data_IF_790059462455
#
_entry.id   IF_790059462455
#
_cell.length_a   1.000
_cell.length_b   1.000
_cell.length_c   1.000
_cell.angle_alpha   90.00
_cell.angle_beta   90.00
_cell.angle_gamma   90.00
#
_symmetry.space_group_name_H-M   'P 1'
#
loop_
_entity.id
_entity.type
_entity.pdbx_description
1 polymer ?
#
# COMPACT_ATOMS: atom_id res chain seq x y z
N UNK A 1 3.62 -34.12 11.39
CA UNK A 1 3.79 -34.62 10.53
C UNK A 1 3.07 -33.65 8.89
N UNK A 2 4.11 -32.68 8.99
CA UNK A 2 3.87 -31.61 8.05
C UNK A 2 5.21 -30.69 7.44
N UNK A 3 6.08 -31.56 7.42
CA UNK A 3 7.15 -30.77 7.32
C UNK A 3 8.25 -31.35 6.30
N UNK A 4 8.52 -32.92 6.22
CA UNK A 4 9.31 -34.08 5.28
C UNK A 4 9.34 -33.34 4.12
N UNK A 5 8.54 -32.39 3.92
CA UNK A 5 8.14 -32.01 2.05
C UNK A 5 9.09 -31.02 1.67
N UNK A 6 9.37 -29.78 2.22
CA UNK A 6 9.68 -28.36 2.14
C UNK A 6 11.05 -28.59 1.84
N UNK A 7 12.19 -29.58 2.26
CA UNK A 7 13.37 -29.73 1.93
C UNK A 7 13.80 -30.23 0.92
N UNK A 8 12.57 -30.93 0.08
CA UNK A 8 12.73 -31.72 -1.24
C UNK A 8 12.49 -30.44 -2.34
N UNK A 9 11.80 -29.60 -2.00
CA UNK A 9 11.41 -28.92 -3.20
C UNK A 9 12.67 -27.76 -3.69
N UNK A 10 13.04 -27.30 -2.21
CA UNK A 10 14.11 -26.47 -2.79
C UNK A 10 14.95 -26.89 -3.84
N UNK A 11 15.53 -28.60 -4.23
CA UNK A 11 16.18 -29.05 -4.93
C UNK A 11 15.02 -28.84 -6.40
N UNK A 12 13.59 -29.14 -6.11
CA UNK A 12 13.07 -29.12 -7.35
C UNK A 12 12.64 -27.83 -8.34
N UNK A 13 12.61 -26.26 -7.19
CA UNK A 13 12.30 -25.24 -7.89
C UNK A 13 13.93 -24.73 -8.42
N UNK A 14 14.74 -25.30 -8.35
CA UNK A 14 15.85 -25.46 -9.85
C UNK A 14 15.73 -25.66 -10.51
N UNK A 15 15.10 -26.72 -11.23
CA UNK A 15 14.67 -27.51 -12.06
C UNK A 15 13.37 -27.47 -13.27
N UNK A 16 12.31 -26.82 -12.68
CA UNK A 16 11.02 -26.35 -13.38
C UNK A 16 11.28 -25.04 -14.07
N UNK A 17 12.07 -24.47 -14.80
CA UNK A 17 12.05 -23.47 -15.51
C UNK A 17 11.64 -24.03 -16.91
N UNK A 18 11.09 -24.93 -17.10
CA UNK A 18 11.12 -25.60 -18.41
C UNK A 18 9.44 -25.78 -18.82
N UNK A 19 8.75 -26.01 -18.04
CA UNK A 19 7.16 -25.58 -18.84
C UNK A 19 6.04 -25.07 -18.41
N UNK A 20 5.94 -24.48 -19.62
CA UNK A 20 4.16 -23.55 -19.58
C UNK A 20 4.82 -22.06 -19.83
N UNK A 21 4.94 -22.19 -20.95
CA UNK A 21 4.71 -21.54 -22.28
C UNK A 21 3.57 -22.31 -22.87
N UNK A 22 1.95 -22.05 -22.55
CA UNK A 22 1.04 -22.36 -22.88
C UNK A 22 0.12 -21.02 -22.64
N UNK A 23 -0.53 -20.94 -23.97
CA UNK A 23 -1.64 -19.87 -24.22
C UNK A 23 -3.14 -20.91 -23.95
N UNK A 24 -2.98 -20.60 -22.62
CA UNK A 24 -4.47 -20.44 -22.34
C UNK A 24 -5.50 -19.67 -22.22
N UNK A 25 -6.43 -20.61 -22.41
CA UNK A 25 -7.86 -19.73 -23.22
C UNK A 25 -7.99 -18.54 -21.85
N UNK A 26 -8.75 -17.47 -22.35
CA UNK A 26 -9.04 -16.57 -21.74
C UNK A 26 -9.61 -17.10 -19.99
N UNK A 27 -10.79 -17.66 -20.15
CA UNK A 27 -11.68 -18.13 -19.32
C UNK A 27 -10.65 -18.88 -18.26
N UNK A 28 -9.19 -19.50 -18.55
CA UNK A 28 -8.34 -20.61 -17.60
C UNK A 28 -7.80 -19.40 -17.11
N UNK A 29 -7.37 -17.95 -17.41
CA UNK A 29 -6.59 -16.92 -17.06
C UNK A 29 -7.23 -16.60 -16.25
N UNK A 30 -8.52 -16.22 -16.55
CA UNK A 30 -9.36 -15.22 -15.19
C UNK A 30 -9.48 -16.13 -14.29
N UNK A 31 -9.56 -17.48 -13.86
CA UNK A 31 -9.52 -18.55 -13.17
C UNK A 31 -8.05 -18.68 -12.38
N UNK A 32 -6.85 -18.42 -12.77
CA UNK A 32 -5.95 -17.91 -12.75
C UNK A 32 -5.78 -16.39 -11.62
N UNK A 33 -6.18 -15.51 -11.93
CA UNK A 33 -6.38 -14.53 -11.45
C UNK A 33 -7.11 -14.01 -10.26
N UNK A 34 -8.26 -15.05 -10.09
CA UNK A 34 -8.97 -15.56 -8.84
C UNK A 34 -8.05 -16.27 -7.99
N UNK A 35 -7.61 -17.10 -8.31
CA UNK A 35 -6.81 -17.79 -7.23
C UNK A 35 -5.53 -17.16 -6.65
N UNK A 36 -4.96 -16.23 -7.76
CA UNK A 36 -3.63 -15.54 -7.12
C UNK A 36 -4.55 -14.38 -6.38
N UNK A 37 -5.73 -14.11 -6.17
CA UNK A 37 -6.60 -12.56 -5.79
C UNK A 37 -6.49 -13.51 -4.02
N UNK A 38 -7.21 -14.76 -3.87
CA UNK A 38 -7.44 -15.89 -2.96
C UNK A 38 -6.21 -15.66 -1.70
N UNK A 39 -5.14 -16.02 -2.43
CA UNK A 39 -3.91 -15.93 -1.38
C UNK A 39 -3.70 -14.54 -1.30
N UNK A 40 -3.48 -13.82 -2.16
CA UNK A 40 -3.24 -12.13 -1.47
C UNK A 40 -4.21 -12.10 0.24
N UNK A 41 -5.06 -12.65 -0.19
CA UNK A 41 -6.43 -12.57 0.88
C UNK A 41 -5.58 -13.03 2.21
N UNK A 42 -5.08 -14.75 2.12
CA UNK A 42 -4.71 -15.34 3.15
C UNK A 42 -3.30 -14.76 3.71
N UNK A 43 -2.23 -14.18 2.50
CA UNK A 43 -0.94 -13.16 3.30
C UNK A 43 -1.60 -12.21 4.00
N UNK A 44 -2.28 -11.24 3.85
CA UNK A 44 -3.32 -9.88 4.43
C UNK A 44 -3.65 -10.81 5.70
N UNK A 45 -3.98 -11.44 6.32
CA UNK A 45 -4.37 -11.95 7.15
C UNK A 45 -3.46 -12.74 7.77
N UNK A 46 -2.27 -13.46 7.71
CA UNK A 46 -1.01 -13.64 8.19
C UNK A 46 -0.41 -12.82 8.66
N UNK A 47 -0.02 -11.57 7.97
CA UNK A 47 0.73 -9.78 8.06
C UNK A 47 -0.18 -9.48 9.21
N UNK A 48 -1.31 -8.86 9.07
CA UNK A 48 -2.39 -8.96 10.25
C UNK A 48 -2.66 -9.13 11.54
N UNK A 49 -2.08 -10.44 11.75
CA UNK A 49 -2.42 -11.86 12.44
C UNK A 49 -0.97 -11.75 13.36
N UNK A 50 0.44 -11.22 12.20
CA UNK A 50 1.66 -10.98 12.99
C UNK A 50 1.80 -9.69 13.24
N UNK A 51 1.23 -8.52 12.73
CA UNK A 51 1.27 -7.37 13.33
C UNK A 51 0.17 -7.12 15.10
N UNK A 52 -0.53 -8.23 14.85
CA UNK A 52 -1.16 -7.88 16.22
C UNK A 52 -0.50 -8.49 17.11
N UNK A 53 0.22 -9.56 16.79
CA UNK A 53 1.19 -10.58 17.72
C UNK A 53 2.47 -9.61 18.65
N UNK A 54 2.43 -8.61 17.67
CA UNK A 54 3.56 -7.83 17.66
C UNK A 54 3.19 -6.42 18.62
N UNK A 55 1.72 -6.17 18.42
CA UNK A 55 1.23 -5.84 19.03
C UNK A 55 0.89 -5.70 20.73
N UNK A 56 0.53 -7.30 21.16
CA UNK A 56 0.26 -8.09 21.95
C UNK A 56 1.92 -8.03 22.67
N UNK A 57 3.16 -8.77 22.93
CA UNK A 57 4.24 -9.13 22.71
C UNK A 57 4.78 -7.81 23.54
N UNK A 58 4.84 -6.09 23.30
CA UNK A 58 5.46 -5.13 23.40
C UNK A 58 4.58 -4.39 23.95
N UNK A 59 3.78 -4.29 24.66
CA UNK A 59 3.14 -3.73 25.90
C UNK A 59 4.10 -3.25 26.84
N UNK A 60 5.38 -3.78 27.06
CA UNK A 60 6.27 -3.50 27.79
C UNK A 60 7.03 -2.15 27.09
N UNK A 61 7.37 -2.02 25.94
CA UNK A 61 8.33 -1.60 25.15
C UNK A 61 7.69 0.07 24.56
N UNK A 62 8.21 1.17 24.86
CA UNK A 62 8.30 2.26 24.66
C UNK A 62 7.47 2.91 23.06
N UNK A 63 8.91 1.80 22.04
CA UNK A 63 8.10 1.73 20.47
C UNK A 63 7.26 1.52 20.50
N UNK A 64 5.98 0.58 21.39
CA UNK A 64 4.63 0.61 20.80
C UNK A 64 3.54 1.08 21.35
N UNK A 65 4.11 2.03 22.49
CA UNK A 65 2.95 3.16 22.88
C UNK A 65 3.23 4.22 21.93
N UNK A 66 4.54 4.69 20.60
CA UNK A 66 4.65 5.42 19.54
C UNK A 66 4.24 4.89 18.64
N UNK A 67 3.40 3.28 18.09
CA UNK A 67 2.91 2.45 17.47
C UNK A 67 1.26 2.52 17.70
N UNK A 68 0.83 3.24 18.59
CA UNK A 68 -0.62 3.11 18.44
C UNK A 68 -1.19 2.26 17.85
N UNK A 69 -2.25 2.90 16.82
CA UNK A 69 -2.74 1.34 15.71
C UNK A 69 -1.96 1.29 14.19
N UNK A 70 -1.23 0.45 14.31
CA UNK A 70 -0.85 0.08 12.91
C UNK A 70 -2.07 -0.56 11.95
N UNK A 71 -1.93 0.48 10.78
CA UNK A 71 -3.25 0.13 9.34
C UNK A 71 -2.45 -0.37 8.67
N UNK A 72 -2.68 -1.57 7.83
CA UNK A 72 -2.43 -2.36 6.70
C UNK A 72 -3.13 -1.17 5.77
N UNK A 73 -2.55 -0.65 5.23
CA UNK A 73 -3.34 0.13 3.82
C UNK A 73 -2.76 -0.28 2.17
N UNK A 74 -2.77 0.38 1.36
CA UNK A 74 -2.41 0.36 -0.37
C UNK A 74 -2.94 -1.18 -0.71
N UNK A 75 -2.26 -1.21 -1.26
CA UNK A 75 -2.86 -2.19 -2.35
C UNK A 75 -2.84 -3.37 -2.04
N UNK A 76 -2.11 -4.06 -1.16
CA UNK A 76 -2.41 -5.18 -0.24
C UNK A 76 -3.83 -5.51 0.79
N UNK A 77 -4.26 -4.56 1.66
CA UNK A 77 -5.30 -4.24 2.20
C UNK A 77 -6.60 -4.10 1.30
N UNK A 78 -6.21 -4.02 -0.03
CA UNK A 78 -7.47 -3.37 -0.93
C UNK A 78 -7.19 -4.81 -1.98
N UNK A 79 -6.78 -5.65 -1.74
CA UNK A 79 -6.64 -6.63 -2.75
C UNK A 79 -6.16 -6.49 -4.25
N UNK A 80 -5.25 -5.59 -4.09
CA UNK A 80 -4.59 -5.40 -5.34
C UNK A 80 -3.20 -5.47 -5.27
N UNK A 81 -2.64 -6.06 -4.92
CA UNK A 81 -1.35 -6.19 -4.64
C UNK A 81 -0.40 -7.04 -5.63
N UNK A 82 -1.13 -8.07 -6.11
CA UNK A 82 -0.81 -8.67 -7.54
C UNK A 82 -0.62 -7.50 -8.69
N UNK A 83 -1.12 -6.39 -8.62
CA UNK A 83 -1.06 -5.24 -9.54
C UNK A 83 0.20 -4.64 -9.62
N UNK A 84 1.36 -5.03 -8.16
CA UNK A 84 2.23 -4.13 -7.72
C UNK A 84 3.70 -5.08 -8.65
N UNK A 85 2.98 -6.17 -9.02
CA UNK A 85 4.38 -7.20 -9.63
C UNK A 85 4.31 -6.75 -11.38
N UNK A 86 3.12 -5.83 -11.77
CA UNK A 86 3.48 -5.28 -12.93
C UNK A 86 4.09 -4.00 -13.08
N UNK A 87 4.22 -3.30 -11.48
CA UNK A 87 5.37 -2.14 -12.00
C UNK A 87 6.77 -2.65 -12.42
N UNK A 88 7.17 -2.04 -13.36
CA UNK A 88 8.74 -2.13 -13.80
C UNK A 88 9.67 -1.40 -12.48
N UNK A 89 10.87 -2.13 -11.84
CA UNK A 89 11.86 -1.73 -11.88
C UNK A 89 12.82 -1.21 -12.42
N UNK A 90 12.46 0.17 -12.62
CA UNK A 90 13.87 0.57 -12.98
C UNK A 90 15.43 0.57 -12.90
N UNK A 91 15.85 0.47 -11.91
CA UNK A 91 16.60 0.67 -10.85
C UNK A 91 17.79 -1.15 -10.89
N UNK A 92 16.79 -1.77 -11.53
CA UNK A 92 17.41 -3.19 -11.92
C UNK A 92 17.13 -4.16 -12.94
N UNK A 93 16.91 -3.11 -14.30
CA UNK A 93 17.03 -3.65 -15.68
C UNK A 93 18.19 -4.57 -15.83
N UNK A 94 17.51 -5.62 -16.39
CA UNK A 94 18.19 -6.99 -16.70
C UNK A 94 18.33 -7.81 -15.30
N UNK A 95 17.82 -7.63 -14.39
CA UNK A 95 17.95 -9.05 -13.30
C UNK A 95 16.73 -9.86 -13.44
N UNK A 96 16.99 -10.85 -13.09
CA UNK A 96 15.83 -12.49 -13.22
C UNK A 96 14.19 -11.87 -13.09
N UNK A 97 14.17 -10.98 -12.11
CA UNK A 97 12.73 -10.80 -11.05
C UNK A 97 13.07 -9.26 -11.66
N UNK A 98 12.60 -8.22 -12.05
CA UNK A 98 12.65 -6.71 -12.46
C UNK A 98 11.48 -6.03 -11.55
N UNK A 99 10.92 -6.74 -10.21
CA UNK A 99 9.87 -6.46 -10.00
C UNK A 99 9.88 -6.10 -8.39
N UNK A 100 9.39 -4.58 -7.78
CA UNK A 100 9.13 -4.02 -7.07
C UNK A 100 7.62 -4.18 -6.26
N UNK A 101 8.38 -5.17 -5.01
CA UNK A 101 7.32 -5.31 -3.99
C UNK A 101 6.87 -4.09 -2.87
N UNK A 102 6.36 -3.53 -3.35
CA UNK A 102 5.40 -2.42 -2.36
C UNK A 102 4.65 -2.82 -1.85
N UNK A 103 5.07 -2.64 -0.01
CA UNK A 103 4.21 -3.11 0.78
C UNK A 103 3.83 -1.96 1.74
N UNK A 104 2.55 -1.52 1.41
CA UNK A 104 2.12 -0.20 2.29
C UNK A 104 1.74 -0.63 3.68
N UNK A 105 2.72 -0.48 4.50
CA UNK A 105 1.80 -0.28 6.29
C UNK A 105 1.60 1.09 6.74
N UNK A 106 0.69 1.48 6.50
CA UNK A 106 0.56 2.99 7.33
C UNK A 106 0.71 2.28 8.93
N UNK A 107 1.79 2.61 9.54
CA UNK A 107 1.95 3.17 10.84
C UNK A 107 1.64 4.43 11.31
N UNK A 108 0.50 4.20 12.46
CA UNK A 108 0.51 5.37 13.42
C UNK A 108 -0.76 6.66 13.15
N UNK A 109 -1.95 5.57 13.30
CA UNK A 109 -2.66 6.75 13.77
C UNK A 109 -2.78 7.02 15.40
N UNK A 110 -2.57 7.99 15.56
CA UNK A 110 -2.34 8.84 17.14
C UNK A 110 -3.67 8.71 17.40
N UNK A 111 -4.11 8.58 18.50
CA UNK A 111 -5.87 8.68 18.22
C UNK A 111 -5.91 9.56 19.51
N UNK A 112 -6.23 10.86 18.71
CA UNK A 112 -6.12 12.00 19.43
C UNK A 112 -7.66 12.38 19.12
N UNK A 113 -8.44 12.73 20.24
CA UNK A 113 -9.92 13.18 20.51
C UNK A 113 -9.40 14.35 20.03
N UNK A 114 -8.90 14.99 18.96
CA UNK A 114 -9.19 16.41 18.43
C UNK A 114 -10.38 17.03 18.65
N UNK A 115 -10.98 17.95 19.02
CA UNK A 115 -12.17 18.90 18.82
C UNK A 115 -11.35 19.66 17.50
N UNK A 116 -12.57 19.76 16.98
CA UNK A 116 -13.17 20.54 15.60
C UNK A 116 -12.33 21.91 15.47
N UNK A 117 -12.28 22.73 16.68
CA UNK A 117 -11.32 23.67 16.91
C UNK A 117 -9.86 24.01 16.87
N UNK A 118 -9.30 22.24 17.16
CA UNK A 118 -8.17 21.92 17.22
C UNK A 118 -7.41 22.07 15.31
N UNK A 119 -7.99 21.88 14.61
CA UNK A 119 -7.76 22.02 13.21
C UNK A 119 -8.39 22.94 12.44
N UNK A 120 -7.71 23.69 11.72
CA UNK A 120 -7.91 25.01 10.26
C UNK A 120 -7.90 24.40 9.10
N UNK A 121 -8.56 24.55 8.47
CA UNK A 121 -8.67 24.47 7.20
C UNK A 121 -7.88 25.30 6.38
N UNK A 122 -6.59 25.37 5.22
CA UNK A 122 -5.70 26.28 4.60
C UNK A 122 -6.60 27.12 3.40
N UNK A 123 -6.85 28.81 3.79
CA UNK A 123 -7.50 28.99 2.69
C UNK A 123 -7.27 29.43 1.24
N UNK A 124 -7.81 28.92 0.44
CA UNK A 124 -7.12 28.72 -0.89
C UNK A 124 -6.94 26.79 -1.04
N UNK A 125 -6.76 26.08 0.04
CA UNK A 125 -5.64 24.78 0.01
C UNK A 125 -6.76 23.81 0.10
N UNK A 126 -7.80 23.23 -0.26
CA UNK A 126 -8.79 22.77 -0.41
C UNK A 126 -7.83 20.93 0.16
N UNK A 127 -8.40 20.40 0.86
CA UNK A 127 -7.68 18.97 1.49
C UNK A 127 -6.41 19.24 2.42
N UNK A 128 -6.14 20.28 2.75
CA UNK A 128 -5.11 20.86 3.85
C UNK A 128 -5.12 21.45 4.55
N UNK A 129 -4.55 21.23 6.30
CA UNK A 129 -5.23 21.94 7.02
C UNK A 129 -3.60 22.35 7.97
N UNK A 130 -4.19 23.23 9.10
CA UNK A 130 -3.01 23.47 9.98
C UNK A 130 -3.81 22.76 11.71
N UNK A 131 -2.87 21.66 12.23
CA UNK A 131 -3.26 21.58 13.73
C UNK A 131 -2.67 22.43 14.53
N UNK A 132 -3.54 22.76 15.80
CA UNK A 132 -2.71 23.61 16.89
C UNK A 132 -2.33 22.94 17.98
N UNK A 133 -1.01 23.30 18.23
CA UNK A 133 -0.11 22.07 19.54
C UNK A 133 -1.04 22.42 20.62
N UNK A 134 -1.66 23.29 20.96
CA UNK A 134 -2.12 23.09 22.53
C UNK A 134 -3.53 22.26 22.24
N UNK A 135 -3.58 21.56 21.56
CA UNK A 135 -4.81 20.59 21.30
C UNK A 135 -4.21 19.63 21.55
N UNK A 136 -2.83 19.14 21.83
CA UNK A 136 -2.31 17.93 21.71
C UNK A 136 -1.97 17.72 23.52
N UNK A 137 -2.60 16.73 24.08
CA UNK A 137 -1.74 16.55 25.92
C UNK A 137 -0.84 16.35 26.05
N UNK A 138 -0.37 16.90 27.11
CA UNK A 138 1.57 17.11 27.50
C UNK A 138 1.59 15.44 27.69
N UNK A 139 0.72 14.62 28.24
CA UNK A 139 0.77 12.99 28.62
C UNK A 139 0.88 12.46 27.78
N UNK A 140 0.63 12.79 26.56
CA UNK A 140 0.76 12.01 25.52
C UNK A 140 2.16 11.58 25.07
N UNK A 141 2.68 10.40 24.50
CA UNK A 141 4.04 10.52 24.47
C UNK A 141 4.51 10.77 22.95
N UNK A 142 3.98 11.60 22.61
CA UNK A 142 4.46 12.07 21.12
C UNK A 142 4.82 13.59 21.47
N UNK A 143 3.77 14.33 22.51
CA UNK A 143 3.93 15.67 23.09
C UNK A 143 5.38 16.50 22.92
N UNK A 144 6.39 15.15 23.53
CA UNK A 144 7.64 15.42 23.18
C UNK A 144 8.51 15.59 21.21
N UNK A 145 8.12 15.14 20.98
CA UNK A 145 8.11 15.25 19.27
C UNK A 145 7.58 16.83 18.65
N UNK A 146 6.82 17.53 18.87
CA UNK A 146 6.70 18.78 19.01
C UNK A 146 7.21 20.22 19.52
N UNK A 147 7.36 20.92 18.71
CA UNK A 147 7.72 22.30 18.99
C UNK A 147 6.64 23.45 19.73
N UNK A 148 7.16 23.35 21.08
CA UNK A 148 6.48 23.83 22.36
C UNK A 148 6.16 25.12 22.03
N UNK A 149 7.27 25.68 21.44
CA UNK A 149 6.77 27.58 21.09
C UNK A 149 5.97 28.09 19.71
N UNK A 150 5.27 26.98 19.13
CA UNK A 150 4.52 27.21 17.95
C UNK A 150 3.29 26.91 17.63
N UNK A 151 2.65 28.26 17.77
CA UNK A 151 1.11 27.72 17.60
C UNK A 151 0.87 26.76 16.80
N UNK A 152 1.38 26.43 15.78
CA UNK A 152 0.62 24.96 15.09
C UNK A 152 1.70 23.88 14.86
N UNK A 153 1.89 22.85 14.80
CA UNK A 153 2.46 21.73 14.88
C UNK A 153 3.08 21.75 13.34
N UNK A 154 4.07 21.34 13.13
CA UNK A 154 4.71 21.00 11.85
C UNK A 154 5.24 19.52 11.31
N UNK A 155 4.53 19.14 10.48
CA UNK A 155 4.31 17.59 10.24
C UNK A 155 5.81 17.09 9.59
N UNK A 156 6.61 18.16 9.14
CA UNK A 156 8.13 17.92 8.48
C UNK A 156 9.07 17.36 9.92
N UNK A 157 9.04 18.42 10.82
CA UNK A 157 9.82 18.04 12.27
C UNK A 157 9.71 17.00 13.14
N UNK A 158 7.97 16.99 13.06
CA UNK A 158 7.34 15.22 13.95
C UNK A 158 8.08 14.26 13.31
N UNK A 159 8.00 14.43 11.85
CA UNK A 159 7.94 12.86 10.91
C UNK A 159 9.71 13.28 11.27
N UNK A 160 10.85 13.55 11.43
CA UNK A 160 12.31 13.60 11.33
C UNK A 160 12.48 13.13 12.69
N UNK A 161 11.87 14.11 13.38
CA UNK A 161 12.08 13.60 15.18
C UNK A 161 11.54 11.93 15.35
N UNK A 162 10.40 11.93 14.73
CA UNK A 162 9.98 10.44 14.93
C UNK A 162 11.01 8.96 14.34
N UNK A 163 11.31 9.79 12.79
CA UNK A 163 12.30 9.26 12.24
C UNK A 163 13.65 8.98 13.01
N UNK A 164 14.29 9.91 13.76
CA UNK A 164 15.70 9.64 14.09
C UNK A 164 15.25 8.82 15.85
N UNK A 165 14.36 8.95 16.48
CA UNK A 165 14.09 7.95 17.36
C UNK A 165 14.07 6.50 16.55
N UNK A 166 13.70 5.94 15.26
CA UNK A 166 13.55 4.95 14.74
C UNK A 166 15.01 4.40 15.03
N UNK A 167 16.12 5.96 14.30
CA UNK A 167 17.45 5.41 14.09
C UNK A 167 18.52 5.48 14.93
N UNK A 168 18.15 5.78 16.51
CA UNK A 168 19.25 5.92 17.42
C UNK A 168 19.81 4.80 17.66
N UNK A 169 21.26 4.97 18.62
CA UNK A 169 21.64 4.15 19.36
C UNK A 169 21.53 2.73 19.68
N UNK A 170 20.33 2.95 20.34
CA UNK A 170 19.59 1.42 20.48
C UNK A 170 19.24 1.06 19.07
N UNK A 171 19.87 0.86 18.21
CA UNK A 171 19.22 0.37 16.92
C UNK A 171 19.09 -1.49 17.00
N UNK A 172 19.24 -1.82 17.96
CA UNK A 172 18.50 -3.04 18.29
C UNK A 172 16.72 -3.13 18.01
N UNK A 173 16.11 -2.06 17.74
CA UNK A 173 14.98 -1.50 17.74
C UNK A 173 14.36 -1.86 16.67
N UNK A 174 15.21 -1.00 15.29
CA UNK A 174 15.07 -1.37 13.98
C UNK A 174 15.64 -2.78 13.23
N UNK A 175 16.71 -3.04 13.95
CA UNK A 175 16.90 -4.16 13.79
C UNK A 175 16.06 -5.09 14.23
N UNK A 176 15.13 -5.00 15.49
CA UNK A 176 14.20 -5.66 16.35
C UNK A 176 13.08 -5.67 15.41
N UNK A 177 12.34 -4.91 14.67
CA UNK A 177 10.88 -4.76 13.99
C UNK A 177 11.67 -5.48 12.66
N UNK A 178 12.80 -4.86 12.01
CA UNK A 178 12.94 -6.05 10.69
C UNK A 178 13.35 -6.97 10.75
N UNK A 179 13.91 -7.11 11.64
CA UNK A 179 14.79 -8.94 12.32
C UNK A 179 13.22 -9.65 12.67
N UNK A 180 12.18 -9.05 13.43
CA UNK A 180 10.93 -9.66 13.96
C UNK A 180 10.46 -10.12 12.97
N UNK A 181 10.35 -9.19 11.39
CA UNK A 181 9.68 -9.31 10.09
C UNK A 181 10.59 -10.44 9.45
N UNK A 182 11.58 -10.31 9.59
CA UNK A 182 12.52 -11.28 8.44
C UNK A 182 13.19 -12.23 9.46
N UNK A 183 13.36 -12.58 10.77
CA UNK A 183 13.92 -13.46 11.24
C UNK A 183 12.71 -14.48 11.88
N UNK A 184 11.72 -13.83 12.11
CA UNK A 184 10.43 -14.69 12.07
C UNK A 184 10.34 -15.56 11.13
N UNK A 185 10.63 -15.34 9.51
CA UNK A 185 10.16 -15.73 8.92
C UNK A 185 11.37 -16.26 7.78
N UNK A 186 12.57 -15.70 7.97
CA UNK A 186 13.66 -16.57 7.31
C UNK A 186 14.83 -16.53 8.28
N UNK A 187 15.24 -16.49 9.01
CA UNK A 187 16.83 -16.65 10.02
C UNK A 187 16.51 -17.21 10.81
N UNK A 188 15.14 -17.36 11.54
CA UNK A 188 14.81 -18.47 12.63
C UNK A 188 14.80 -19.89 12.45
N UNK A 189 14.59 -20.60 10.89
CA UNK A 189 14.46 -21.51 10.43
C UNK A 189 15.52 -21.84 9.28
N UNK A 190 17.18 -21.59 10.01
CA UNK A 190 18.53 -22.00 9.30
C UNK A 190 18.70 -22.13 8.28
N UNK A 191 17.91 -21.57 7.39
CA UNK A 191 17.80 -21.62 5.91
C UNK A 191 19.60 -20.54 5.74
N UNK A 192 20.77 -21.87 5.90
CA UNK A 192 21.95 -20.92 5.86
C UNK A 192 22.01 -20.37 4.43
N UNK A 193 21.47 -19.40 3.63
CA UNK A 193 21.54 -19.00 2.68
C UNK A 193 23.34 -18.14 2.80
N UNK A 194 24.33 -18.73 2.82
CA UNK A 194 25.56 -18.50 2.43
C UNK A 194 25.77 -17.01 1.88
N UNK A 195 24.67 -16.78 0.76
CA UNK A 195 25.00 -15.25 0.18
C UNK A 195 23.73 -14.66 -0.19
N UNK A 196 22.94 -14.80 0.63
CA UNK A 196 21.88 -13.83 0.98
C UNK A 196 21.82 -12.29 1.80
N UNK A 197 22.26 -11.34 1.03
CA UNK A 197 22.45 -10.02 1.63
C UNK A 197 21.23 -8.97 1.88
N UNK A 198 20.96 -8.72 3.35
CA UNK A 198 19.53 -8.55 3.17
C UNK A 198 19.97 -6.65 3.51
N UNK A 199 20.20 -5.83 2.63
CA UNK A 199 20.44 -4.48 2.88
C UNK A 199 18.69 -3.71 3.50
N UNK A 200 19.09 -3.14 4.61
CA UNK A 200 18.18 -1.89 4.98
C UNK A 200 18.79 -0.79 4.85
N UNK A 201 17.58 -0.32 3.82
CA UNK A 201 17.80 1.34 3.81
C UNK A 201 16.61 2.50 4.24
N UNK A 202 16.97 3.31 5.44
CA UNK A 202 15.36 3.75 5.60
C UNK A 202 16.19 5.57 4.51
N UNK A 203 14.78 5.96 4.30
CA UNK A 203 14.31 7.03 3.31
C UNK A 203 13.29 7.43 3.83
N UNK A 204 13.49 9.02 4.05
CA UNK A 204 12.45 9.94 4.31
C UNK A 204 11.62 10.44 3.27
N UNK A 205 10.19 10.33 3.06
CA UNK A 205 9.44 10.71 1.62
C UNK A 205 8.22 12.20 2.48
N UNK A 206 7.65 12.61 1.26
CA UNK A 206 6.77 13.88 2.28
C UNK A 206 5.55 13.17 2.61
N UNK A 207 5.94 11.85 2.84
CA UNK A 207 4.50 11.44 3.08
C UNK A 207 4.78 10.35 4.20
N UNK A 208 5.82 9.30 3.83
CA UNK A 208 6.38 8.60 4.96
C UNK A 208 7.63 8.38 5.17
N UNK A 209 7.92 7.86 6.10
CA UNK A 209 9.51 7.05 6.96
C UNK A 209 9.19 5.57 5.91
N UNK A 210 9.67 5.63 5.22
CA UNK A 210 10.46 4.29 4.29
C UNK A 210 11.26 3.46 4.95
N UNK A 211 11.13 2.19 4.87
CA UNK A 211 12.25 0.93 5.34
C UNK A 211 12.37 -0.24 3.99
N UNK A 212 13.70 0.17 3.34
CA UNK A 212 13.59 -0.60 1.69
C UNK A 212 14.39 -2.14 2.09
N UNK A 213 14.11 -3.36 1.97
CA UNK A 213 15.06 -4.60 1.93
C UNK A 213 15.03 -4.74 0.92
N UNK A 214 16.39 -5.02 0.56
CA UNK A 214 16.70 -5.83 -0.69
C UNK A 214 17.22 -6.86 -0.34
N UNK A 215 16.61 -8.06 -0.69
CA UNK A 215 16.78 -9.25 -0.67
C UNK A 215 17.83 -9.89 -1.98
N UNK A 216 19.32 -10.13 -1.50
CA UNK A 216 20.07 -10.02 -2.69
C UNK A 216 20.77 -11.80 -2.71
N UNK A 217 21.03 -12.25 -3.84
CA UNK A 217 21.62 -13.49 -3.65
C UNK A 217 22.78 -13.62 -4.84
N UNK A 218 23.96 -13.95 -4.81
CA UNK A 218 24.69 -13.89 -5.39
C UNK A 218 25.16 -12.56 -6.40
N UNK A 219 25.08 -11.33 -5.78
CA UNK A 219 24.93 -9.98 -6.30
C UNK A 219 23.47 -9.64 -7.01
N UNK A 220 22.79 -10.97 -7.20
CA UNK A 220 21.42 -10.32 -7.78
C UNK A 220 20.73 -10.29 -6.71
N UNK A 221 19.77 -8.97 -6.93
CA UNK A 221 18.46 -8.40 -6.60
C UNK A 221 17.72 -9.64 -6.53
N UNK A 222 16.81 -10.14 -5.77
CA UNK A 222 15.46 -10.97 -5.67
C UNK A 222 14.26 -10.42 -5.50
N UNK A 223 14.70 -9.58 -4.33
CA UNK A 223 13.32 -9.19 -4.05
C UNK A 223 13.47 -7.40 -3.41
N UNK A 224 12.92 -6.39 -3.69
CA UNK A 224 12.88 -5.43 -2.91
C UNK A 224 11.47 -5.27 -2.13
N UNK A 225 11.68 -5.09 -1.05
CA UNK A 225 10.26 -4.80 -0.17
C UNK A 225 10.37 -3.55 0.28
N UNK A 226 9.33 -2.59 0.53
CA UNK A 226 9.27 -1.30 1.03
C UNK A 226 8.08 -1.51 2.31
N UNK A 227 8.27 -1.15 3.44
CA UNK A 227 7.02 -0.61 4.12
C UNK A 227 7.68 0.88 4.13
N UNK A 228 6.37 1.32 4.49
CA UNK A 228 6.30 2.59 4.10
C UNK A 228 5.07 3.65 5.43
N UNK A 229 5.83 3.60 6.79
CA UNK A 229 5.52 4.27 7.74
C UNK A 229 4.81 5.47 7.60
N UNK A 230 3.66 5.64 7.60
CA UNK A 230 2.66 7.24 7.30
C UNK A 230 1.73 7.46 8.66
N UNK A 231 2.66 8.84 9.55
CA UNK A 231 1.92 9.21 10.68
C UNK A 231 0.84 9.60 10.59
N UNK A 232 0.05 9.79 11.07
CA UNK A 232 -1.54 10.29 11.38
C UNK A 232 -2.50 10.83 12.21
N UNK A 233 -2.81 11.62 12.34
CA UNK A 233 -3.83 11.68 13.44
C UNK A 233 -5.04 11.44 13.36
N UNK A 234 -6.03 10.16 14.14
CA UNK A 234 -7.48 10.28 14.15
C UNK A 234 -7.93 11.42 14.46
N UNK A 235 -9.38 11.62 14.08
CA UNK A 235 -10.09 12.78 14.79
C UNK A 235 -11.44 12.42 14.13
N UNK A 236 -12.23 12.55 15.41
CA UNK A 236 -13.28 12.33 15.44
C UNK A 236 -14.57 12.96 15.12
N UNK A 237 -14.55 13.80 13.76
CA UNK A 237 -15.45 14.87 13.27
C UNK A 237 -15.59 14.91 11.94
N UNK A 238 -16.41 14.94 10.94
CA UNK A 238 -17.00 15.28 10.06
C UNK A 238 -16.16 16.76 9.37
N UNK A 239 -15.16 17.49 8.41
CA UNK A 239 -14.58 17.89 8.09
C UNK A 239 -16.00 18.58 6.84
N UNK A 240 -15.86 19.85 6.90
CA UNK A 240 -17.00 20.17 6.21
C UNK A 240 -16.82 20.33 4.28
N UNK A 241 -15.16 20.22 4.70
CA UNK A 241 -14.27 19.81 3.02
C UNK A 241 -15.26 18.22 2.18
N UNK A 242 -16.00 17.63 3.35
CA UNK A 242 -16.47 16.20 2.94
C UNK A 242 -17.92 16.24 2.49
N UNK A 243 -18.55 17.33 3.13
CA UNK A 243 -19.87 17.49 2.87
C UNK A 243 -20.83 17.08 1.61
N UNK A 244 -19.92 17.24 0.11
CA UNK A 244 -20.58 16.86 -0.95
C UNK A 244 -20.61 15.36 -0.98
N UNK A 245 -19.68 14.97 -0.07
CA UNK A 245 -19.09 13.67 0.14
C UNK A 245 -20.37 13.01 0.77
N UNK A 246 -20.66 13.38 1.52
CA UNK A 246 -21.74 12.67 2.47
C UNK A 246 -23.43 13.14 2.37
N UNK A 247 -23.69 13.93 1.26
CA UNK A 247 -24.35 14.30 0.58
C UNK A 247 -24.72 12.84 -0.39
N UNK A 248 -23.88 12.57 -0.89
CA UNK A 248 -24.10 11.26 -1.92
C UNK A 248 -24.64 10.26 -1.40
N UNK A 249 -25.93 9.22 -2.21
CA UNK A 249 -26.44 8.54 -1.40
C UNK A 249 -25.85 6.99 -1.87
N UNK A 250 -25.58 6.20 -0.76
CA UNK A 250 -25.22 4.85 -1.20
C UNK A 250 -25.19 4.06 -0.67
N UNK A 251 -25.03 2.65 -1.26
CA UNK A 251 -26.22 1.78 -0.21
C UNK A 251 -25.57 1.04 0.69
N UNK A 252 -23.94 1.34 1.06
CA UNK A 252 -23.55 0.74 1.86
C UNK A 252 -22.35 0.87 3.08
N UNK A 253 -22.31 2.39 3.29
CA UNK A 253 -21.59 3.44 4.10
C UNK A 253 -22.56 3.10 5.52
N UNK A 254 -21.93 2.58 6.55
CA UNK A 254 -21.82 2.57 7.72
C UNK A 254 -21.62 3.99 8.65
N UNK A 255 -22.42 4.60 9.72
CA UNK A 255 -22.10 5.96 9.91
C UNK A 255 -20.95 6.00 10.84
N UNK A 256 -20.17 4.21 11.52
CA UNK A 256 -19.15 4.25 12.10
C UNK A 256 -17.95 4.56 11.69
N UNK A 257 -17.95 4.17 10.51
CA UNK A 257 -16.97 4.29 9.17
C UNK A 257 -16.41 5.39 9.23
N UNK A 258 -17.56 6.54 8.88
CA UNK A 258 -17.52 8.50 8.18
C UNK A 258 -17.66 9.09 9.85
N UNK A 259 -17.25 8.38 10.80
CA UNK A 259 -17.52 9.41 12.17
C UNK A 259 -16.02 9.36 12.36
N UNK A 260 -15.59 8.77 11.73
CA UNK A 260 -13.55 9.50 12.14
C UNK A 260 -12.72 9.56 10.29
N UNK A 261 -11.96 10.33 10.54
CA UNK A 261 -11.21 10.72 9.59
C UNK A 261 -9.41 10.79 9.84
N UNK A 262 -8.57 11.08 9.33
CA UNK A 262 -7.42 10.80 9.54
C UNK A 262 -7.01 12.46 8.85
N UNK A 263 -5.78 12.78 9.51
CA UNK A 263 -4.96 14.09 8.96
C UNK A 263 -3.28 13.42 9.45
N UNK A 264 -2.36 13.34 8.07
CA UNK A 264 -2.22 12.92 7.63
C UNK A 264 -0.33 13.86 7.93
N UNK A 265 0.92 13.94 7.99
CA UNK A 265 2.14 14.45 8.05
C UNK A 265 2.57 14.00 6.69
N UNK A 266 1.61 14.72 5.89
CA UNK A 266 1.80 15.27 4.36
C UNK A 266 2.08 16.99 4.36
N UNK A 267 2.78 17.21 3.41
CA UNK A 267 2.63 18.72 3.21
C UNK A 267 2.08 18.87 1.63
N UNK A 268 1.83 19.73 1.26
CA UNK A 268 1.91 20.11 -0.27
C UNK A 268 3.61 20.25 -0.51
N UNK A 269 3.07 19.88 -2.31
CA UNK A 269 4.38 20.21 -2.99
C UNK A 269 5.73 21.48 -2.63
N UNK A 270 4.62 22.40 -3.22
CA UNK A 270 5.04 23.51 -2.98
C UNK A 270 6.07 23.79 -1.31
N UNK A 271 5.26 22.89 -0.28
CA UNK A 271 6.01 23.08 1.22
C UNK A 271 6.87 21.53 1.34
N UNK A 272 7.05 20.97 0.25
CA UNK A 272 7.90 19.50 0.72
C UNK A 272 9.53 19.74 1.51
N UNK A 273 10.25 20.80 1.11
CA UNK A 273 11.35 21.35 1.75
C UNK A 273 11.32 22.02 2.55
N UNK A 274 10.10 22.99 3.22
CA UNK A 274 9.94 24.03 4.16
C UNK A 274 9.39 22.88 5.72
N UNK A 275 10.91 22.42 6.41
CA UNK A 275 11.09 21.70 7.44
C UNK A 275 9.41 22.61 8.87
N UNK A 276 9.34 24.12 8.43
CA UNK A 276 8.38 24.99 9.33
C UNK A 276 6.83 24.92 8.93
N UNK A 277 6.48 24.19 7.27
CA UNK A 277 5.40 24.47 7.43
C UNK A 277 4.20 23.60 8.31
N UNK A 278 3.28 23.88 8.21
CA UNK A 278 1.86 23.81 9.43
C UNK A 278 1.50 22.95 8.68
N UNK A 279 1.80 22.63 7.59
CA UNK A 279 0.40 22.22 6.04
C UNK A 279 0.70 20.23 6.49
N UNK A 280 -0.73 19.70 7.20
CA UNK A 280 -1.50 18.51 7.39
C UNK A 280 -1.91 18.48 6.13
N UNK A 281 -2.03 17.15 5.62
CA UNK A 281 -3.42 16.57 4.55
C UNK A 281 -4.15 15.96 4.82
N UNK A 282 -5.67 16.04 4.75
CA UNK A 282 -6.80 14.99 5.23
C UNK A 282 -6.32 13.49 4.48
N UNK A 283 -6.88 12.62 5.21
CA UNK A 283 -6.80 11.46 4.53
C UNK A 283 -8.04 10.59 4.87
N UNK A 284 -8.18 9.89 3.86
CA UNK A 284 -9.71 9.30 3.54
C UNK A 284 -9.22 7.38 3.33
N UNK A 285 -8.17 7.57 4.03
CA UNK A 285 -7.82 6.00 3.24
C UNK A 285 -8.37 4.87 3.94
N UNK A 286 -8.99 4.75 5.24
CA UNK A 286 -9.84 3.81 5.95
C UNK A 286 -11.31 3.74 5.34
N UNK A 287 -11.63 4.93 4.99
CA UNK A 287 -12.72 4.94 3.97
C UNK A 287 -13.20 4.51 2.53
N UNK A 288 -11.73 4.86 1.92
CA UNK A 288 -11.58 4.51 0.86
C UNK A 288 -11.23 3.13 0.86
N UNK A 289 -10.31 2.17 1.63
CA UNK A 289 -10.14 0.90 1.76
C UNK A 289 -11.83 -0.04 2.30
N UNK A 290 -12.59 0.63 3.46
CA UNK A 290 -13.91 0.18 3.41
C UNK A 290 -14.45 0.29 2.39
N UNK A 291 -14.87 1.12 1.52
CA UNK A 291 -15.44 1.08 -0.12
C UNK A 291 -15.25 -0.11 -1.22
N UNK A 292 -13.68 -0.05 -1.11
CA UNK A 292 -12.74 -1.33 -1.85
C UNK A 292 -12.82 -2.48 -1.33
N UNK A 293 -13.19 -2.36 -0.55
CA UNK A 293 -13.17 -3.91 0.37
C UNK A 293 -15.07 -4.57 -0.03
N UNK A 294 -15.62 -3.37 -0.19
CA UNK A 294 -17.00 -4.15 0.24
C UNK A 294 -16.94 -4.12 -1.91
N UNK A 295 -16.21 -3.95 -2.45
CA UNK A 295 -16.27 -4.26 -3.76
C UNK A 295 -16.73 -5.83 -4.14
N UNK A 296 -17.56 -6.52 -4.89
CA UNK A 296 -17.83 -7.74 -5.51
C UNK A 296 -16.20 -7.96 -6.34
N UNK A 297 -16.40 -9.22 -6.19
CA UNK A 297 -15.14 -9.85 -6.79
C UNK A 297 -15.24 -9.73 -7.97
N UNK A 298 -15.82 -9.34 -8.69
CA UNK A 298 -15.60 -8.91 -10.57
C UNK A 298 -15.50 -7.73 -10.33
N UNK A 299 -15.50 -6.95 -9.31
CA UNK A 299 -15.27 -5.20 -9.46
C UNK A 299 -13.69 -5.57 -8.69
N UNK A 300 -13.16 -6.23 -7.93
CA UNK A 300 -11.96 -5.92 -7.40
C UNK A 300 -11.04 -6.88 -8.36
N UNK A 301 -11.51 -7.40 -9.60
CA UNK A 301 -10.92 -8.35 -10.45
C UNK A 301 -10.73 -7.43 -11.52
N UNK A 302 -11.22 -6.22 -11.89
CA UNK A 302 -11.77 -5.13 -12.77
C UNK A 302 -10.36 -3.94 -12.36
N UNK A 303 -10.62 -3.64 -11.22
CA UNK A 303 -9.39 -2.80 -10.62
C UNK A 303 -8.45 -3.35 -10.61
N UNK A 304 -7.72 -4.60 -10.09
CA UNK A 304 -6.91 -5.11 -10.28
C UNK A 304 -6.21 -5.23 -11.75
N UNK A 305 -7.02 -5.68 -12.77
CA UNK A 305 -6.40 -5.70 -14.29
C UNK A 305 -6.21 -3.77 -14.59
N UNK A 306 -7.11 -2.82 -14.67
CA UNK A 306 -7.30 -1.61 -14.51
C UNK A 306 -5.58 -0.75 -13.99
N UNK A 307 -5.31 -1.56 -12.94
CA UNK A 307 -4.48 -0.91 -12.15
C UNK A 307 -2.94 -1.70 -12.85
N UNK A 308 -2.95 -2.79 -12.56
CA UNK A 308 -1.94 -3.43 -13.51
C UNK A 308 -1.27 -3.12 -15.15
N UNK A 309 -2.38 -2.71 -15.74
CA UNK A 309 -2.50 -2.39 -17.12
C UNK A 309 -1.51 -0.95 -17.02
N UNK A 310 -2.12 -0.22 -15.83
CA UNK A 310 -1.43 1.18 -15.36
C UNK A 310 -0.36 1.26 -14.78
N UNK A 311 0.06 0.27 -14.13
CA UNK A 311 1.57 0.72 -13.82
C UNK A 311 2.51 -0.03 -14.68
N UNK A 312 1.95 -1.01 -15.47
CA UNK A 312 2.56 -1.66 -16.87
C UNK A 312 2.96 -0.52 -17.73
N UNK A 313 2.09 0.20 -18.04
CA UNK A 313 2.01 1.03 -19.11
C UNK A 313 2.47 2.47 -19.26
N UNK A 314 2.18 2.70 -17.97
CA UNK A 314 1.94 4.65 -17.32
C UNK A 314 2.95 4.79 -16.29
N UNK A 315 3.11 3.94 -15.24
CA UNK A 315 3.58 4.68 -14.25
C UNK A 315 5.44 4.77 -14.74
N UNK A 316 5.89 4.15 -15.29
CA UNK A 316 7.31 4.23 -15.87
C UNK A 316 7.57 5.73 -16.17
N UNK A 317 6.79 6.39 -16.80
CA UNK A 317 6.35 7.67 -17.43
C UNK A 317 6.88 8.86 -16.99
N UNK A 318 6.56 9.05 -15.15
CA UNK A 318 6.77 9.60 -14.54
C UNK A 318 6.31 8.79 -12.99
N UNK A 319 7.07 7.93 -12.06
CA UNK A 319 6.84 7.24 -11.27
C UNK A 319 5.84 8.18 -9.80
N UNK A 320 6.54 9.47 -9.85
CA UNK A 320 6.38 10.26 -8.55
C UNK A 320 4.74 11.12 -8.96
N UNK A 321 4.42 11.38 -9.47
CA UNK A 321 3.52 12.02 -10.34
C UNK A 321 2.18 11.16 -10.91
N UNK A 322 2.52 9.99 -11.52
CA UNK A 322 2.06 8.77 -11.88
C UNK A 322 1.47 7.40 -11.24
N UNK A 323 0.64 8.39 -9.99
CA UNK A 323 0.20 7.57 -8.68
C UNK A 323 -0.71 6.62 -8.70
N UNK A 324 -0.68 5.25 -8.43
CA UNK A 324 -2.36 4.62 -8.65
C UNK A 324 -3.61 5.10 -7.86
N UNK A 325 -3.01 6.50 -6.86
CA UNK A 325 -4.22 7.46 -6.55
C UNK A 325 -5.29 7.61 -7.65
N UNK A 326 -4.32 7.91 -8.58
CA UNK A 326 -5.21 8.32 -10.32
C UNK A 326 -6.64 7.12 -10.77
N UNK A 327 -5.82 6.08 -10.35
CA UNK A 327 -6.98 4.86 -11.08
C UNK A 327 -7.66 4.24 -9.91
N UNK A 328 -7.62 4.54 -8.83
CA UNK A 328 -8.09 4.84 -7.72
C UNK A 328 -9.16 5.70 -7.77
N UNK A 329 -8.94 6.45 -8.00
CA UNK A 329 -10.25 7.87 -7.71
C UNK A 329 -11.46 7.43 -9.55
N UNK A 330 -11.06 7.44 -10.48
CA UNK A 330 -11.53 6.31 -11.28
C UNK A 330 -12.38 5.33 -11.29
N UNK A 331 -12.14 4.49 -10.31
CA UNK A 331 -12.75 3.45 -10.15
C UNK A 331 -13.80 3.46 -9.02
N UNK A 332 -13.47 4.61 -8.29
CA UNK A 332 -14.42 5.06 -6.89
C UNK A 332 -15.38 5.91 -7.41
N UNK A 333 -14.96 6.75 -8.79
CA UNK A 333 -16.77 7.37 -9.19
C UNK A 333 -17.53 6.52 -9.95
N UNK A 334 -16.64 5.53 -10.98
CA UNK A 334 -17.33 4.65 -12.19
C UNK A 334 -18.04 3.94 -11.37
N UNK A 335 -17.86 3.30 -10.06
CA UNK A 335 -18.62 1.85 -9.33
C UNK A 335 -19.49 2.53 -8.58
N UNK A 336 -19.48 4.27 -7.96
CA UNK A 336 -20.39 4.94 -7.20
C UNK A 336 -21.80 5.03 -8.60
N UNK A 337 -21.10 5.44 -9.59
CA UNK A 337 -22.27 5.80 -11.31
C UNK A 337 -22.88 4.29 -11.47
N UNK A 338 -22.22 3.03 -10.94
CA UNK A 338 -23.14 1.58 -11.67
C UNK A 338 -23.18 1.31 -10.36
N UNK A 339 -23.38 1.59 -9.29
CA UNK A 339 -24.12 1.31 -8.18
C UNK A 339 -25.59 2.12 -8.00
N UNK A 340 -25.91 2.98 -8.80
CA UNK A 340 -27.07 4.01 -8.56
C UNK A 340 -27.58 3.30 -10.14
N UNK A 341 -27.16 2.82 -10.74
CA UNK A 341 -27.90 2.17 -12.41
C UNK A 341 -28.02 0.53 -12.18
N UNK A 342 -29.85 0.73 -11.66
CA UNK A 342 -30.46 -0.54 -11.25
C UNK A 342 -30.28 -1.63 -11.67
N UNK A 343 -29.23 -1.40 -13.37
CA UNK A 343 -29.38 -2.65 -13.95
C UNK A 343 -27.32 -3.55 -13.83
N UNK A 344 -28.17 -5.15 -13.05
CA UNK A 344 -27.10 -6.06 -12.85
C UNK A 344 -26.27 -6.48 -13.86
N UNK A 345 -26.73 -5.85 -15.06
CA UNK A 345 -25.98 -6.48 -16.21
C UNK A 345 -24.62 -6.23 -16.61
N UNK A 346 -23.89 -5.24 -15.53
CA UNK A 346 -22.51 -4.16 -15.84
C UNK A 346 -21.47 -5.39 -15.62
N UNK A 347 -22.05 -5.83 -14.74
CA UNK A 347 -20.61 -6.71 -13.34
C UNK A 347 -21.05 -7.80 -14.08
N UNK A 348 -21.31 -8.46 -14.82
CA UNK A 348 -21.66 -10.42 -15.40
C UNK A 348 -19.99 -10.61 -15.56
N UNK A 349 -19.27 -11.74 -15.32
CA UNK A 349 -18.44 -12.13 -15.62
C UNK A 349 -17.31 -12.43 -16.93
N UNK A 350 -18.46 -12.05 -17.56
CA UNK A 350 -18.16 -12.17 -19.03
C UNK A 350 -17.56 -10.58 -19.66
N UNK A 351 -18.23 -9.29 -18.76
CA UNK A 351 -17.88 -7.96 -19.55
C UNK A 351 -16.59 -7.74 -18.88
N UNK A 352 -15.88 -8.48 -17.94
CA UNK A 352 -14.67 -7.65 -17.42
C UNK A 352 -13.62 -7.00 -18.06
N UNK A 353 -13.67 -7.27 -19.43
CA UNK A 353 -12.53 -6.96 -20.22
C UNK A 353 -12.91 -5.43 -20.70
N UNK A 354 -14.49 -5.78 -20.97
CA UNK A 354 -15.47 -4.04 -21.25
C UNK A 354 -15.30 -3.10 -20.34
N UNK A 355 -15.48 -3.56 -19.14
CA UNK A 355 -15.53 -2.74 -18.52
C UNK A 355 -14.15 -2.13 -17.87
N UNK A 356 -13.04 -2.64 -17.95
CA UNK A 356 -11.41 -2.24 -17.68
C UNK A 356 -11.71 -1.49 -18.81
N UNK A 357 -11.61 -1.58 -20.35
CA UNK A 357 -11.69 -0.37 -21.41
C UNK A 357 -12.32 0.61 -21.40
N UNK A 358 -14.04 0.84 -20.71
CA UNK A 358 -14.43 2.29 -19.90
C UNK A 358 -13.69 3.03 -19.06
N UNK A 359 -12.94 1.92 -18.27
CA UNK A 359 -12.57 2.67 -16.74
C UNK A 359 -10.93 3.63 -17.95
N UNK A 360 -10.54 2.72 -18.75
CA UNK A 360 -9.45 3.30 -19.62
C UNK A 360 -10.24 4.57 -20.36
N UNK A 361 -11.29 4.53 -21.11
CA UNK A 361 -11.62 5.72 -21.62
C UNK A 361 -12.25 6.84 -20.68
N UNK A 362 -12.51 6.77 -19.42
CA UNK A 362 -12.35 7.71 -18.29
C UNK A 362 -10.86 8.42 -18.42
N UNK A 363 -10.19 7.44 -18.06
CA UNK A 363 -8.51 8.04 -17.72
C UNK A 363 -8.03 9.01 -19.14
N UNK A 364 -8.66 8.11 -20.28
CA UNK A 364 -8.29 9.58 -21.00
C UNK A 364 -8.80 10.81 -21.26
N UNK A 365 -10.25 11.21 -21.17
CA UNK A 365 -10.98 11.84 -20.73
C UNK A 365 -10.45 12.76 -19.93
N UNK A 366 -10.39 12.48 -19.03
CA UNK A 366 -10.05 13.12 -17.74
C UNK A 366 -8.44 13.52 -18.10
N UNK A 367 -7.58 12.58 -18.76
CA UNK A 367 -6.11 13.52 -19.29
C UNK A 367 -6.70 14.70 -20.51
N UNK A 368 -7.35 14.12 -21.13
CA UNK A 368 -8.23 15.25 -22.21
C UNK A 368 -8.48 17.04 -21.83
N UNK A 369 -9.20 16.65 -20.41
CA UNK A 369 -9.82 17.81 -19.56
C UNK A 369 -8.62 18.23 -18.81
N UNK A 370 -7.79 17.68 -18.52
CA UNK A 370 -6.43 17.99 -17.71
C UNK A 370 -7.34 17.91 -15.87
N UNK A 371 -8.20 16.97 -15.93
CA UNK A 371 -8.94 17.34 -14.31
C UNK A 371 -9.62 15.99 -13.93
N UNK A 372 -9.50 15.50 -12.76
CA UNK A 372 -9.98 14.78 -12.12
C UNK A 372 -10.42 14.28 -10.68
N UNK A 373 -11.86 14.72 -10.38
CA UNK A 373 -11.94 14.85 -9.56
C UNK A 373 -11.52 14.50 -8.16
N UNK A 374 -10.85 14.84 -7.20
CA UNK A 374 -10.95 13.93 -6.18
C UNK A 374 -12.22 13.45 -5.39
N UNK A 375 -12.17 12.10 -4.76
CA UNK A 375 -13.65 11.58 -4.61
C UNK A 375 -14.11 11.92 -3.58
N UNK A 376 -13.32 12.50 -2.25
CA UNK A 376 -14.35 12.75 -1.22
C UNK A 376 -14.15 14.17 -1.20
N UNK A 377 -13.27 15.17 -1.96
CA UNK A 377 -13.28 16.48 -1.80
C UNK A 377 -13.06 17.01 -3.29
N UNK A 378 -14.26 16.97 -4.00
CA UNK A 378 -14.54 17.80 -5.17
C UNK A 378 -13.75 18.88 -5.76
N UNK A 379 -13.42 19.56 -5.14
CA UNK A 379 -12.72 21.06 -4.86
C UNK A 379 -11.18 20.68 -5.64
N UNK A 380 -10.37 19.26 -5.10
CA UNK A 380 -8.85 19.11 -5.44
C UNK A 380 -9.14 17.98 -6.47
N UNK A 381 -8.18 18.68 -7.84
CA UNK A 381 -8.49 18.21 -8.81
C UNK A 381 -6.78 17.26 -8.58
N UNK A 382 -7.54 16.02 -9.01
CA UNK A 382 -6.32 14.70 -8.18
C UNK A 382 -5.24 14.72 -10.03
N UNK A 383 -5.24 15.32 -10.85
CA UNK A 383 -4.53 15.32 -12.46
C UNK A 383 -4.00 16.72 -12.15
N UNK A 384 -3.49 17.92 -10.89
CA UNK A 384 -3.57 18.77 -10.94
C UNK A 384 -2.14 19.17 -11.49
N UNK A 385 -0.88 17.84 -11.17
CA UNK A 385 0.22 18.10 -10.85
C UNK A 385 0.51 17.40 -12.19
N UNK A 386 0.41 17.04 -13.17
CA UNK A 386 0.45 16.03 -14.40
C UNK A 386 1.06 17.68 -15.86
N UNK A 387 1.96 18.26 -15.79
CA UNK A 387 1.97 18.77 -17.07
C UNK A 387 1.12 18.32 -18.41
N UNK A 388 1.10 19.05 -19.49
CA UNK A 388 0.78 18.82 -20.58
C UNK A 388 1.22 17.74 -21.48
N UNK A 389 2.71 17.97 -21.32
CA UNK A 389 3.07 16.51 -22.26
C UNK A 389 3.12 15.36 -21.74
N UNK A 390 3.05 15.21 -20.16
CA UNK A 390 3.16 14.27 -19.94
C UNK A 390 1.50 13.38 -19.65
N UNK A 391 0.54 14.12 -19.88
CA UNK A 391 -0.55 14.08 -20.09
C UNK A 391 -1.09 13.32 -20.93
N UNK A 392 -0.45 14.23 -22.33
CA UNK A 392 -0.61 13.90 -23.83
C UNK A 392 0.39 12.79 -24.21
N UNK A 393 1.43 12.35 -23.69
CA UNK A 393 2.49 11.14 -23.92
C UNK A 393 1.46 10.10 -22.98
N UNK A 394 0.89 9.84 -21.68
CA UNK A 394 0.01 8.77 -21.44
C UNK A 394 -0.87 8.53 -22.08
N UNK A 395 -1.88 9.74 -23.11
CA UNK A 395 -3.27 9.29 -23.43
C UNK A 395 -3.09 8.43 -24.80
N UNK A 396 -1.60 9.25 -25.26
CA UNK A 396 -1.13 8.34 -26.58
C UNK A 396 -1.26 6.67 -26.65
N UNK A 397 -0.16 6.85 -24.99
CA UNK A 397 -0.09 5.47 -24.37
C UNK A 397 -1.05 4.20 -23.96
N UNK A 398 -2.18 5.08 -23.62
CA UNK A 398 -3.81 4.79 -23.65
C UNK A 398 -4.64 3.72 -24.27
N UNK A 399 -4.32 5.28 -25.77
CA UNK A 399 -4.80 4.86 -27.02
C UNK A 399 -4.42 3.87 -27.65
N UNK A 400 -2.83 3.85 -27.86
CA UNK A 400 -2.20 2.31 -28.11
C UNK A 400 -2.54 0.83 -27.43
N UNK A 401 -2.43 1.25 -26.37
CA UNK A 401 -2.52 -0.18 -25.69
C UNK A 401 -3.87 -0.77 -25.63
N UNK A 402 -4.90 0.23 -25.68
CA UNK A 402 -6.51 0.18 -25.71
C UNK A 402 -6.93 -0.46 -27.58
N UNK A 403 -5.97 -0.70 -28.23
CA UNK A 403 -6.52 -1.22 -29.33
C UNK A 403 -6.20 -3.23 -29.25
N UNK A 404 -5.76 -3.18 -27.73
CA UNK A 404 -5.45 -4.91 -27.10
C UNK A 404 -5.05 -4.84 -26.06
N UNK A 405 -6.17 -4.24 -25.07
CA UNK A 405 -5.80 -3.95 -23.60
C UNK A 405 -5.69 -6.08 -22.96
N UNK A 406 -6.04 -7.11 -23.32
CA UNK A 406 -6.10 -8.09 -23.13
C UNK A 406 -4.25 -8.51 -23.51
N UNK A 407 -3.82 -8.21 -24.62
CA UNK A 407 -2.59 -8.59 -24.57
C UNK A 407 -1.30 -7.86 -24.07
N UNK A 408 -1.87 -6.97 -23.60
CA UNK A 408 -1.03 -5.56 -22.67
C UNK A 408 -0.82 -6.59 -21.59
N UNK A 409 -1.59 -6.84 -20.64
CA UNK A 409 -1.27 -7.84 -19.82
C UNK A 409 -0.89 -9.38 -19.86
N UNK A 410 -1.55 -10.14 -21.10
CA UNK A 410 -1.16 -11.48 -21.52
C UNK A 410 -0.20 -11.63 -21.64
N UNK A 411 0.76 -11.13 -21.80
CA UNK A 411 2.54 -11.56 -22.12
C UNK A 411 2.74 -12.26 -20.90
N UNK A 412 4.34 -12.95 -20.90
CA UNK A 412 4.54 -13.83 -19.66
C UNK A 412 4.89 -13.96 -18.78
N UNK A 413 4.51 -11.90 -18.27
CA UNK A 413 4.46 -11.66 -16.94
C UNK A 413 3.60 -11.70 -15.93
N UNK A 414 2.84 -12.01 -16.91
CA UNK A 414 1.53 -12.66 -15.68
C UNK A 414 1.75 -14.49 -14.82
N UNK A 415 2.49 -14.98 -15.92
CA UNK A 415 2.50 -15.97 -15.52
C UNK A 415 4.11 -16.22 -14.33
N UNK A 416 4.99 -15.06 -14.91
CA UNK A 416 6.07 -14.90 -14.13
C UNK A 416 5.79 -14.25 -12.38
N UNK A 417 4.86 -13.61 -12.27
CA UNK A 417 4.08 -12.95 -11.13
C UNK A 417 3.24 -14.05 -10.22
N UNK A 418 2.64 -15.10 -10.92
CA UNK A 418 2.26 -15.91 -9.86
C UNK A 418 2.67 -17.15 -9.63
N UNK A 419 3.85 -17.13 -10.92
CA UNK A 419 5.23 -18.43 -10.52
C UNK A 419 5.66 -18.17 -8.61
N UNK A 420 6.05 -16.41 -8.68
CA UNK A 420 6.37 -15.88 -8.04
C UNK A 420 5.36 -16.01 -6.67
N UNK A 421 3.84 -15.61 -7.01
CA UNK A 421 3.39 -15.68 -5.44
C UNK A 421 3.31 -16.91 -4.88
N UNK A 422 3.65 -17.91 -5.99
CA UNK A 422 3.53 -19.36 -5.43
C UNK A 422 4.42 -20.03 -4.33
N UNK A 423 5.61 -19.39 -4.95
CA UNK A 423 7.62 -19.74 -4.80
C UNK A 423 6.78 -18.51 -3.27
N UNK A 424 6.56 -17.73 -2.65
CA UNK A 424 6.25 -16.81 -1.62
C UNK A 424 5.54 -17.27 -0.56
N UNK A 425 4.06 -18.30 -1.31
CA UNK A 425 2.84 -18.90 -0.27
C UNK A 425 3.57 -20.37 0.09
N UNK A 426 3.90 -20.72 -0.50
CA UNK A 426 4.92 -21.92 -0.32
C UNK A 426 6.01 -22.26 0.87
N UNK A 427 6.49 -20.82 1.01
CA UNK A 427 8.03 -20.47 1.96
C UNK A 427 7.11 -20.33 3.28
N UNK A 428 5.87 -20.02 3.19
CA UNK A 428 5.37 -19.94 4.48
C UNK A 428 4.73 -21.07 5.36
N UNK A 429 4.39 -22.03 4.69
CA UNK A 429 3.82 -23.13 5.36
C UNK A 429 4.81 -24.11 5.85
N UNK A 430 5.64 -24.41 6.60
CA UNK A 430 6.57 -25.38 7.13
C UNK A 430 6.82 -25.28 8.79
N UNK A 431 6.88 -26.68 9.25
CA UNK A 431 6.15 -27.04 10.31
C UNK A 431 7.64 -27.17 11.38
N UNK A 432 8.35 -28.35 11.45
CA UNK A 432 9.53 -29.17 11.51
C UNK A 432 10.13 -28.11 12.47
N UNK A 433 10.42 -26.88 12.00
CA UNK A 433 11.40 -25.76 12.91
C UNK A 433 10.79 -25.16 13.96
N UNK A 434 9.48 -25.19 13.94
CA UNK A 434 8.55 -24.61 14.85
C UNK A 434 8.22 -24.95 16.25
N UNK A 435 8.62 -26.67 16.19
CA UNK A 435 9.08 -27.52 17.46
C UNK A 435 10.27 -27.32 18.14
N UNK A 436 11.35 -26.91 17.32
CA UNK A 436 12.54 -26.92 17.89
C UNK A 436 12.46 -25.55 18.46
N UNK A 437 11.88 -24.56 18.00
CA UNK A 437 11.85 -23.53 18.70
C UNK A 437 11.32 -22.77 19.79
N UNK A 438 9.57 -23.86 20.03
CA UNK A 438 9.24 -24.39 21.26
C UNK A 438 10.27 -24.74 22.49
N UNK A 439 10.99 -25.39 22.00
CA UNK A 439 12.63 -26.11 22.71
C UNK A 439 13.52 -24.88 23.18
N UNK A 440 13.75 -24.26 22.60
CA UNK A 440 14.49 -23.48 22.54
C UNK A 440 14.36 -21.61 23.14
N UNK A 441 12.94 -21.42 23.27
CA UNK A 441 12.52 -20.78 23.95
C UNK A 441 12.34 -20.74 25.17
N UNK A 442 11.94 -22.01 25.26
CA UNK A 442 11.79 -22.66 27.04
C UNK A 442 13.42 -22.60 27.72
N UNK A 443 14.36 -23.17 26.76
CA UNK A 443 15.76 -22.76 27.21
C UNK A 443 16.04 -21.29 27.24
N UNK A 444 15.70 -20.33 26.72
CA UNK A 444 15.91 -19.04 27.08
C UNK A 444 15.37 -18.36 27.51
N UNK A 445 14.20 -18.65 28.26
CA UNK A 445 13.51 -18.46 29.38
C UNK A 445 14.25 -19.02 30.82
N UNK A 446 14.95 -20.00 30.93
CA UNK A 446 15.31 -20.27 32.03
C UNK A 446 16.50 -19.60 32.49
N UNK A 447 17.50 -18.71 31.44
CA UNK A 447 18.41 -18.06 31.82
C UNK A 447 17.82 -16.65 31.59
#
# INVERSE_FOLDING_TARGET
MEVLTIQRIFFVLCFQVQFLTKNLEIKSQLEEFRRAQKREETLKEKITTLVSKIKQDSQSNFMVRILGEILLTGSLNQGTFIASLFKENLKYKGSLINRDIDIDCKAIAIDLRLNQNCLKDINGKPGYVELLTNCIPEEEVWYRYFEKETKYLQPVLFKNKVSNSFNGPSSNAKERVSIVFLHYHFLKRGIIFKSINVKVSGKTSKATVKHIFEIQKDEKLYMNFEIDYAFMFKIFFRPNIMSNFLKRTRYNLSEEIIQYIYVLAKTSREQKHNINTTEWTYSFSHIENFILNSFSDTQKLVYVIFKSIFNKSLKHLDEDKLTSYIVKTIILWRFEDIELDDSDDWLNDTRIWETADILFKDLIVSFDRGFLKHYFIPEVNVLQRLDTDLRDSCRRRIKEIGKDLKKVLLTNEVAEARNFLEEVMHLLHDREHILQLEKLKSSMLKH
#
